data_IF_737011902279
#
_entry.id   IF_737011902279
#
_cell.length_a   1.000
_cell.length_b   1.000
_cell.length_c   1.000
_cell.angle_alpha   90.00
_cell.angle_beta   90.00
_cell.angle_gamma   90.00
#
_symmetry.space_group_name_H-M   'P 1'
#
loop_
_entity.id
_entity.type
_entity.pdbx_description
1 polymer ?
#
# COMPACT_ATOMS: atom_id res chain seq x y z
N UNK A 1 -1.32 -4.17 19.67
CA UNK A 1 -0.10 -3.23 18.80
C UNK A 1 0.22 -4.44 17.99
N UNK A 2 0.17 -3.69 16.34
CA UNK A 2 0.92 -5.01 15.24
C UNK A 2 2.54 -5.37 16.13
N UNK A 3 2.79 -6.04 16.14
CA UNK A 3 4.61 -6.69 16.12
C UNK A 3 4.80 -7.24 15.24
N UNK A 4 5.89 -8.01 14.74
CA UNK A 4 7.10 -8.90 13.70
C UNK A 4 6.18 -8.46 12.52
N UNK A 5 6.29 -7.10 12.16
CA UNK A 5 5.59 -6.61 11.20
C UNK A 5 7.11 -7.19 9.86
N UNK A 6 6.72 -7.57 8.60
CA UNK A 6 8.18 -8.36 7.69
C UNK A 6 7.86 -8.47 6.41
N UNK A 7 8.62 -7.75 5.79
CA UNK A 7 7.69 -7.44 4.47
C UNK A 7 8.87 -8.79 3.26
N UNK A 8 8.01 -9.45 2.60
CA UNK A 8 8.19 -10.41 2.23
C UNK A 8 8.07 -10.34 0.61
N UNK A 9 9.33 -10.89 0.28
CA UNK A 9 9.84 -11.30 -0.95
C UNK A 9 9.77 -12.62 -1.70
N UNK A 10 9.91 -13.01 -3.09
CA UNK A 10 10.30 -14.64 -3.61
C UNK A 10 11.50 -14.50 -3.48
N UNK A 11 12.49 -13.60 -4.16
CA UNK A 11 13.83 -13.84 -4.40
C UNK A 11 14.33 -13.00 -3.22
N UNK A 12 14.75 -13.37 -1.93
CA UNK A 12 15.38 -12.79 -0.69
C UNK A 12 16.93 -12.44 -0.52
N UNK A 13 17.71 -13.23 -1.66
CA UNK A 13 18.94 -13.14 -1.83
C UNK A 13 19.35 -12.00 -2.80
N UNK A 14 18.42 -10.94 -3.16
CA UNK A 14 18.37 -10.56 -4.57
C UNK A 14 18.90 -8.91 -3.93
N UNK A 15 19.70 -8.25 -4.53
CA UNK A 15 20.24 -6.78 -4.07
C UNK A 15 19.46 -5.81 -4.61
N UNK A 16 18.47 -5.49 -4.10
CA UNK A 16 17.55 -4.45 -4.39
C UNK A 16 17.85 -3.19 -4.22
N UNK A 17 19.12 -2.75 -3.75
CA UNK A 17 19.82 -1.19 -3.51
C UNK A 17 20.57 -1.22 -4.95
N UNK A 18 21.58 -1.85 -5.33
CA UNK A 18 22.47 -2.06 -6.47
C UNK A 18 21.43 -2.09 -7.60
N UNK A 19 20.56 -3.13 -7.83
CA UNK A 19 19.44 -3.58 -8.52
C UNK A 19 20.79 -4.56 -9.60
N UNK A 20 21.66 -4.83 -9.76
CA UNK A 20 22.24 -5.37 -10.82
C UNK A 20 21.96 -6.11 -12.25
N UNK A 21 20.82 -5.85 -11.97
CA UNK A 21 19.68 -6.70 -13.30
C UNK A 21 19.07 -5.93 -13.76
N UNK A 22 18.63 -4.45 -13.41
CA UNK A 22 17.64 -3.35 -13.72
C UNK A 22 16.37 -3.84 -13.84
N UNK A 23 15.77 -4.98 -12.71
CA UNK A 23 14.54 -5.27 -12.38
C UNK A 23 13.91 -3.68 -12.58
N UNK A 24 12.96 -3.75 -12.81
CA UNK A 24 11.06 -2.83 -13.11
C UNK A 24 10.88 -2.51 -11.22
N UNK A 25 10.26 -1.47 -11.15
CA UNK A 25 9.71 -1.07 -9.73
C UNK A 25 8.89 -2.28 -9.46
N UNK A 26 7.95 -2.65 -10.00
CA UNK A 26 7.74 -3.56 -10.06
C UNK A 26 8.13 -5.01 -9.86
N UNK A 27 9.03 -5.92 -10.13
CA UNK A 27 9.83 -6.71 -10.16
C UNK A 27 10.46 -6.80 -8.51
N UNK A 28 10.72 -5.52 -8.39
CA UNK A 28 11.10 -5.10 -6.63
C UNK A 28 10.38 -5.09 -5.74
N UNK A 29 9.28 -5.24 -5.64
CA UNK A 29 8.04 -5.06 -5.04
C UNK A 29 7.83 -6.29 -4.40
N UNK A 30 7.70 -6.36 -3.07
CA UNK A 30 7.08 -7.22 -2.37
C UNK A 30 5.90 -7.88 -2.80
N UNK A 31 5.97 -9.25 -2.96
CA UNK A 31 4.96 -10.43 -2.87
C UNK A 31 3.72 -10.94 -1.84
N UNK A 32 4.51 -9.97 -0.41
CA UNK A 32 3.62 -10.25 0.91
C UNK A 32 3.97 -9.85 1.60
N UNK A 33 3.38 -9.86 2.57
CA UNK A 33 3.74 -9.75 4.40
C UNK A 33 3.21 -10.13 5.71
N UNK A 34 3.98 -10.25 6.31
CA UNK A 34 3.51 -10.98 7.86
C UNK A 34 3.38 -9.41 8.78
N UNK A 35 2.77 -9.99 9.57
CA UNK A 35 2.79 -9.36 11.17
C UNK A 35 1.66 -10.34 12.47
N UNK A 36 2.24 -10.38 13.49
CA UNK A 36 1.72 -10.98 14.77
C UNK A 36 0.88 -9.87 15.08
N UNK A 37 -0.38 -10.52 15.91
CA UNK A 37 -1.47 -9.57 16.50
C UNK A 37 -2.21 -10.28 17.65
N UNK A 38 -2.02 -10.28 18.93
CA UNK A 38 -3.15 -10.96 20.14
C UNK A 38 -2.33 -12.55 19.65
N UNK A 39 -1.10 -12.33 19.66
CA UNK A 39 -0.43 -14.35 19.39
C UNK A 39 -0.81 -15.29 18.15
N UNK A 40 -1.52 -14.37 17.36
CA UNK A 40 -1.82 -14.77 16.20
C UNK A 40 -1.05 -14.05 15.11
N UNK A 41 -0.45 -15.03 14.19
CA UNK A 41 0.43 -14.76 13.06
C UNK A 41 -0.67 -14.73 11.83
N UNK A 42 -0.55 -13.45 11.15
CA UNK A 42 -1.13 -13.06 10.19
C UNK A 42 -0.31 -12.74 8.69
N UNK A 43 -1.05 -13.30 7.79
CA UNK A 43 0.27 -13.10 6.39
C UNK A 43 -0.89 -12.81 5.36
N UNK A 44 -0.25 -12.26 3.91
CA UNK A 44 -0.78 -11.53 2.95
C UNK A 44 -0.08 -12.26 1.79
N UNK A 45 -0.23 -12.58 0.74
CA UNK A 45 0.20 -12.72 -0.38
C UNK A 45 -0.50 -12.97 -1.37
N UNK A 46 0.16 -11.93 -2.31
CA UNK A 46 0.05 -12.36 -3.66
C UNK A 46 1.35 -11.93 -4.70
N UNK A 47 0.73 -12.50 -6.54
CA UNK A 47 2.37 -12.39 -7.74
C UNK A 47 1.73 -11.27 -7.90
N UNK A 48 0.90 -10.46 -7.95
CA UNK A 48 0.51 -9.02 -8.73
C UNK A 48 1.41 -8.61 -7.60
N UNK A 49 1.75 -8.30 -6.58
CA UNK A 49 2.95 -7.79 -5.41
C UNK A 49 2.14 -6.84 -4.50
N UNK A 50 2.37 -6.35 -3.58
CA UNK A 50 1.72 -5.50 -2.59
C UNK A 50 3.17 -3.96 -2.00
N UNK A 51 2.00 -3.05 -1.82
CA UNK A 51 3.43 -1.87 -1.21
C UNK A 51 2.59 -1.44 0.41
N UNK A 52 2.90 -2.76 1.42
CA UNK A 52 2.63 -2.29 2.61
C UNK A 52 3.16 -1.32 3.62
N UNK A 53 2.70 -0.66 4.18
CA UNK A 53 3.24 0.16 5.12
C UNK A 53 2.70 0.37 6.77
N UNK A 54 3.25 -0.33 7.47
CA UNK A 54 3.09 -0.07 9.63
C UNK A 54 2.52 1.37 9.66
N UNK A 55 1.45 1.79 10.28
CA UNK A 55 1.15 3.01 10.72
C UNK A 55 2.43 3.07 11.73
N UNK A 56 2.21 4.43 12.07
CA UNK A 56 3.83 5.10 13.02
C UNK A 56 3.01 4.50 14.53
N UNK A 57 1.61 3.99 14.80
CA UNK A 57 1.53 3.76 15.92
C UNK A 57 1.23 2.49 16.53
N UNK A 58 1.49 1.53 15.01
CA UNK A 58 1.24 0.12 14.65
C UNK A 58 0.71 -0.34 15.02
N UNK A 59 -0.74 0.20 14.82
CA UNK A 59 -2.60 -0.10 15.12
C UNK A 59 -2.93 -0.28 13.56
N UNK A 60 -2.12 -0.50 12.75
CA UNK A 60 -2.61 -0.81 11.60
C UNK A 60 -1.92 -0.91 10.36
N UNK A 61 -2.16 -1.17 9.06
CA UNK A 61 -1.52 -1.21 8.17
C UNK A 61 -2.23 -0.87 6.45
N UNK A 62 -1.10 0.29 6.06
CA UNK A 62 -2.02 1.08 5.27
C UNK A 62 -0.86 -0.02 3.65
N UNK A 63 -1.98 -0.18 2.44
CA UNK A 63 -1.92 -1.37 1.91
C UNK A 63 -1.94 -0.67 0.43
N UNK A 64 -1.06 -0.62 -0.60
CA UNK A 64 -1.48 -0.75 -2.17
C UNK A 64 -1.36 -2.31 -2.59
N UNK A 65 -2.51 -2.88 -2.84
CA UNK A 65 -2.31 -4.47 -3.10
C UNK A 65 -2.47 -4.54 -5.05
N UNK A 66 -1.84 -5.09 -5.80
CA UNK A 66 -1.45 -4.87 -7.47
C UNK A 66 -1.50 -3.87 -8.27
N UNK A 67 -0.24 -3.68 -7.60
CA UNK A 67 0.16 -2.23 -8.00
C UNK A 67 0.13 -2.13 -9.39
N UNK A 68 0.39 -1.01 -10.28
CA UNK A 68 0.07 -0.98 -11.66
C UNK A 68 -1.24 -1.95 -12.55
N UNK A 69 -1.53 -2.80 -12.24
CA UNK A 69 -2.88 -3.64 -12.40
C UNK A 69 -3.94 -3.26 -12.32
N UNK A 70 -4.74 -2.31 -13.45
CA UNK A 70 -5.83 -2.09 -13.74
C UNK A 70 -7.25 -2.83 -12.79
N UNK A 71 -7.37 -3.67 -13.16
CA UNK A 71 -8.11 -4.61 -12.70
C UNK A 71 -7.83 -5.41 -11.33
N UNK A 72 -7.09 -5.60 -10.71
CA UNK A 72 -6.74 -5.93 -9.50
C UNK A 72 -6.39 -4.91 -8.21
N UNK A 73 -6.27 -4.08 -8.54
CA UNK A 73 -5.45 -2.70 -8.26
C UNK A 73 -6.88 -2.40 -6.98
N UNK A 74 -6.00 -2.42 -5.42
CA UNK A 74 -6.84 -2.06 -4.86
C UNK A 74 -6.17 -1.31 -3.79
N UNK A 75 -6.69 -0.61 -2.73
CA UNK A 75 -5.51 0.36 -1.70
C UNK A 75 -6.75 0.16 -0.53
N UNK A 76 -5.99 -0.08 0.89
CA UNK A 76 -6.85 0.17 1.96
C UNK A 76 -6.29 0.09 3.24
N UNK A 77 -6.87 0.21 4.33
CA UNK A 77 -6.08 -0.05 5.34
C UNK A 77 -6.28 -1.17 6.36
N UNK A 78 -5.30 -2.04 7.10
CA UNK A 78 -6.13 -3.27 7.80
C UNK A 78 -5.91 -2.76 8.93
N UNK A 79 -6.94 -3.29 9.80
CA UNK A 79 -6.80 -3.55 11.45
C UNK A 79 -5.61 -4.47 11.91
N UNK A 80 -4.98 -4.64 13.08
CA UNK A 80 -4.46 -5.72 13.48
C UNK A 80 -4.66 -7.34 13.10
N UNK A 81 -6.02 -7.31 13.55
CA UNK A 81 -6.69 -8.77 13.66
C UNK A 81 -6.84 -8.91 11.19
N UNK A 82 -6.46 -8.45 11.08
CA UNK A 82 -6.27 -8.75 9.05
C UNK A 82 -7.74 -8.42 8.32
N UNK A 83 -9.20 -7.63 8.98
CA UNK A 83 -10.17 -7.32 8.76
C UNK A 83 -9.80 -5.72 7.96
N UNK A 84 -10.76 -5.78 7.37
CA UNK A 84 -10.46 -3.99 6.27
C UNK A 84 -10.88 -3.03 6.77
N UNK A 85 -10.28 -2.09 7.51
CA UNK A 85 -10.64 -1.10 8.41
C UNK A 85 -11.08 0.37 7.63
N UNK A 86 -10.72 0.62 6.11
CA UNK A 86 -10.72 1.56 5.57
C UNK A 86 -10.77 1.11 4.04
N UNK A 87 -11.73 0.43 2.90
CA UNK A 87 -11.60 0.20 1.90
C UNK A 87 -11.39 1.41 1.05
N UNK A 88 -9.85 2.07 0.23
CA UNK A 88 -10.02 3.53 0.19
C UNK A 88 -10.01 3.12 -1.13
N UNK A 89 -10.25 2.19 -1.88
CA UNK A 89 -10.35 2.09 -3.31
C UNK A 89 -11.85 2.37 -4.03
N UNK A 90 -12.55 1.80 -2.97
CA UNK A 90 -14.28 1.66 -2.80
C UNK A 90 -14.75 3.72 -2.73
N UNK A 91 -14.08 4.16 -1.47
CA UNK A 91 -14.17 5.34 -1.47
C UNK A 91 -13.58 6.51 -1.77
N UNK A 92 -12.64 6.02 -2.69
CA UNK A 92 -12.37 7.31 -3.88
C UNK A 92 -12.69 6.67 -5.79
N UNK A 93 -12.82 5.49 -5.70
CA UNK A 93 -13.61 5.40 -7.02
C UNK A 93 -14.94 5.86 -7.05
N UNK A 94 -15.56 6.10 -5.62
CA UNK A 94 -17.17 6.70 -5.48
C UNK A 94 -17.09 8.27 -5.91
N UNK A 95 -15.85 8.97 -6.13
CA UNK A 95 -15.24 10.52 -6.34
C UNK A 95 -15.19 10.50 -7.19
N UNK A 96 -14.01 9.64 -7.74
CA UNK A 96 -13.38 9.84 -9.16
C UNK A 96 -12.88 8.39 -9.59
N UNK A 97 -12.82 8.65 -10.99
CA UNK A 97 -12.36 7.29 -12.04
C UNK A 97 -10.82 7.44 -11.63
N UNK A 98 -10.25 6.50 -10.96
CA UNK A 98 -8.66 6.04 -11.04
C UNK A 98 -8.14 4.71 -11.84
N UNK A 99 -7.23 4.92 -12.51
CA UNK A 99 -6.49 3.95 -13.00
C UNK A 99 -6.31 2.95 -12.41
N UNK A 100 -5.23 3.03 -11.56
CA UNK A 100 -4.77 2.35 -10.31
C UNK A 100 -3.71 3.48 -8.74
N UNK A 101 -3.75 2.70 -7.91
CA UNK A 101 -2.88 3.61 -6.69
C UNK A 101 -1.61 2.65 -7.42
N UNK A 102 -0.58 3.61 -7.07
CA UNK A 102 0.97 3.18 -7.53
C UNK A 102 1.84 3.29 -5.91
N UNK A 103 1.30 3.79 -4.96
CA UNK A 103 2.36 4.19 -3.72
C UNK A 103 1.52 4.76 -2.49
N UNK A 104 2.21 4.03 -1.09
CA UNK A 104 1.66 4.82 0.18
C UNK A 104 2.80 5.18 0.90
N UNK A 105 2.76 6.08 1.36
CA UNK A 105 3.74 6.61 2.01
C UNK A 105 3.79 7.76 2.95
N UNK A 106 4.44 8.13 4.15
CA UNK A 106 4.09 9.60 5.18
C UNK A 106 4.81 10.74 4.57
N UNK A 107 3.81 11.59 4.31
CA UNK A 107 4.79 13.46 3.61
C UNK A 107 4.47 14.25 5.19
N UNK A 108 5.20 14.99 5.67
CA UNK A 108 4.76 15.79 7.04
C UNK A 108 4.10 15.44 8.02
N UNK A 109 4.20 13.64 8.43
CA UNK A 109 3.48 13.24 9.08
C UNK A 109 1.70 13.07 8.81
N UNK A 110 1.69 13.23 7.43
CA UNK A 110 0.40 12.41 6.89
C UNK A 110 0.64 11.23 5.99
N UNK A 111 -0.79 10.44 6.26
CA UNK A 111 -0.28 9.39 4.94
C UNK A 111 -0.99 9.66 3.45
N UNK A 112 -0.26 9.46 2.99
CA UNK A 112 -0.34 9.63 1.62
C UNK A 112 -0.79 8.69 0.62
N UNK A 113 -1.85 8.49 0.07
CA UNK A 113 -1.61 7.54 -1.78
C UNK A 113 -1.34 8.62 -2.59
N UNK A 114 -0.93 7.10 -3.62
CA UNK A 114 -0.22 7.95 -4.80
C UNK A 114 -1.20 7.33 -5.91
N UNK A 115 -1.68 8.00 -7.06
CA UNK A 115 -2.75 7.21 -7.70
C UNK A 115 -2.54 7.83 -9.04
N UNK A 116 -2.31 7.09 -10.54
CA UNK A 116 -2.07 7.23 -11.58
C UNK A 116 -3.84 7.63 -12.32
N UNK A 117 -4.17 8.35 -13.20
CA UNK A 117 -5.09 8.76 -13.69
C UNK A 117 -4.73 9.60 -15.05
N UNK A 118 -5.45 8.85 -16.29
CA UNK A 118 -5.64 9.65 -17.46
C UNK A 118 -4.01 10.27 -17.66
N UNK A 119 -3.15 9.48 -17.42
CA UNK A 119 -2.09 9.25 -18.15
C UNK A 119 -0.83 10.26 -17.07
N UNK A 120 -1.79 10.50 -15.82
CA UNK A 120 -0.82 11.29 -15.01
C UNK A 120 -0.67 11.02 -13.55
N UNK A 121 0.52 11.37 -13.10
CA UNK A 121 0.36 11.12 -11.30
C UNK A 121 -0.40 11.79 -10.73
N UNK A 122 -1.18 11.40 -9.78
CA UNK A 122 -1.21 12.20 -8.80
C UNK A 122 -1.21 11.90 -7.30
N UNK A 123 -1.30 12.34 -5.89
CA UNK A 123 -1.23 11.86 -4.79
C UNK A 123 -2.76 12.53 -3.43
N UNK A 124 -3.23 12.19 -2.79
CA UNK A 124 -4.26 12.94 -1.64
C UNK A 124 -3.72 12.16 -0.22
N UNK A 125 -3.81 13.04 0.35
CA UNK A 125 -3.90 12.89 2.06
C UNK A 125 -5.01 11.66 2.76
N UNK A 126 -4.91 10.83 3.36
CA UNK A 126 -5.71 10.02 3.99
C UNK A 126 -6.07 9.95 5.66
N UNK A 127 -6.78 10.34 5.97
CA UNK A 127 -7.28 10.50 7.59
C UNK A 127 -7.67 9.41 8.03
N UNK A 128 -6.73 8.56 8.60
CA UNK A 128 -7.24 7.02 9.07
C UNK A 128 -8.61 7.30 10.49
N UNK A 129 -8.52 8.59 11.22
CA UNK A 129 -9.26 8.28 11.41
C UNK A 129 -10.90 8.34 11.76
N UNK A 130 -10.51 9.37 10.63
CA UNK A 130 -12.31 9.93 9.91
C UNK A 130 -12.66 8.91 8.55
N UNK A 131 -12.25 8.73 7.88
CA UNK A 131 -11.71 8.12 6.52
C UNK A 131 -11.83 9.05 5.69
N UNK A 132 -11.83 10.14 6.05
CA UNK A 132 -11.49 11.45 4.98
C UNK A 132 -10.69 11.62 4.05
N UNK A 133 -10.70 11.69 2.65
CA UNK A 133 -9.04 12.07 1.68
C UNK A 133 -9.37 13.46 1.54
N UNK A 134 -8.08 13.68 1.48
CA UNK A 134 -7.59 15.02 1.24
C UNK A 134 -7.98 15.86 0.00
N UNK A 135 -7.45 16.80 -0.45
CA UNK A 135 -7.32 17.25 -2.28
C UNK A 135 -6.47 16.48 -2.46
N UNK A 136 -7.05 16.05 -4.02
CA UNK A 136 -6.18 15.77 -5.22
C UNK A 136 -5.06 16.43 -5.92
N UNK A 137 -3.38 16.21 -5.22
CA UNK A 137 -3.15 16.97 -5.78
C UNK A 137 -1.70 16.63 -7.20
N UNK A 138 -1.52 16.93 -7.82
CA UNK A 138 -0.43 16.84 -8.66
C UNK A 138 0.69 16.56 -8.27
N UNK A 139 1.18 14.81 -8.93
CA UNK A 139 2.66 14.31 -8.22
C UNK A 139 3.45 14.45 -9.81
N UNK A 140 4.28 15.26 -9.67
CA UNK A 140 5.71 15.43 -10.71
C UNK A 140 6.74 15.04 -10.70
#
# INVERSE_FOLDING_TARGET
>A
MIIDFEIKYSNIEYDRVSNPNNLSVLELLPDGFSWSYNGVKHQRKNNDKFIPLLLKDANAIAVVEAPFNKNKNAAFILNPDNSIMWDISDIYRKMMAVDFFSDVYYMNNELFYFLHRNGKDFRFSFDIKTGLCGKLTPSY
#
